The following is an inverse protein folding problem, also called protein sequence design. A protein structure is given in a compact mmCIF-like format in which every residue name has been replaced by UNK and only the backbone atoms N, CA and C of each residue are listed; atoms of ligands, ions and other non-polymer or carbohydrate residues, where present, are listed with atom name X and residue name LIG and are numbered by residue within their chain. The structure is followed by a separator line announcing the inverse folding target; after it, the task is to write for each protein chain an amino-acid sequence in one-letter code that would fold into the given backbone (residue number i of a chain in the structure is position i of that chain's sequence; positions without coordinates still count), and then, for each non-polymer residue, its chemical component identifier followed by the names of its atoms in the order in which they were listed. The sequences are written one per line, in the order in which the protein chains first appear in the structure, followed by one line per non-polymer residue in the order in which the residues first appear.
data_IF_079997437934
#
_entry.id   IF_079997437934
#
_cell.length_a   1.000
_cell.length_b   1.000
_cell.length_c   1.000
_cell.angle_alpha   90.00
_cell.angle_beta   90.00
_cell.angle_gamma   90.00
#
_symmetry.space_group_name_H-M   'P 1'
#
loop_
_entity.id
_entity.type
_entity.pdbx_description
1 polymer ?
#
# COMPACT_ATOMS: atom_id res chain seq x y z
N UNK A 1 -29.05 37.57 -1.54
CA UNK A 1 -29.33 36.24 -1.74
C UNK A 1 -30.09 35.59 -2.48
N UNK A 2 -30.07 35.34 -3.70
CA UNK A 2 -30.51 34.71 -4.84
C UNK A 2 -30.28 33.37 -5.03
N UNK A 3 -31.63 32.80 -5.00
CA UNK A 3 -32.35 31.11 -5.12
C UNK A 3 -31.24 30.37 -6.07
N UNK A 4 -30.66 29.88 -5.86
CA UNK A 4 -30.22 28.65 -6.52
C UNK A 4 -31.19 27.76 -7.47
N UNK A 5 -31.41 27.86 -8.43
CA UNK A 5 -32.45 27.40 -8.66
C UNK A 5 -32.05 25.70 -9.69
N UNK A 6 -33.08 24.70 -8.64
CA UNK A 6 -32.08 22.96 -8.94
C UNK A 6 -31.98 22.90 -10.60
N UNK A 7 -31.13 22.95 -10.94
CA UNK A 7 -30.81 22.56 -12.65
C UNK A 7 -29.01 22.39 -12.40
N UNK A 8 -29.02 21.51 -13.85
CA UNK A 8 -27.91 20.72 -14.61
C UNK A 8 -27.07 21.82 -15.30
N UNK A 9 -25.90 22.24 -14.47
CA UNK A 9 -24.96 23.05 -15.58
C UNK A 9 -23.78 22.23 -16.42
N UNK A 10 -23.31 22.49 -17.39
CA UNK A 10 -22.73 21.96 -18.63
C UNK A 10 -21.26 23.36 -18.74
N UNK A 11 -20.89 22.63 -18.53
CA UNK A 11 -19.23 23.44 -18.66
C UNK A 11 -18.59 22.70 -20.34
N UNK A 12 -18.31 24.30 -21.14
CA UNK A 12 -18.65 23.74 -22.71
C UNK A 12 -16.44 24.00 -22.59
N UNK A 13 -16.05 22.66 -22.71
CA UNK A 13 -14.45 23.04 -22.35
C UNK A 13 -13.55 23.66 -23.55
N UNK A 14 -12.84 24.68 -22.83
CA UNK A 14 -12.40 26.05 -23.49
C UNK A 14 -12.37 27.31 -22.76
N UNK A 15 -13.33 27.72 -21.34
CA UNK A 15 -13.39 28.79 -20.62
C UNK A 15 -13.97 28.73 -19.40
N UNK A 16 -13.56 29.37 -18.29
CA UNK A 16 -14.53 29.65 -17.06
C UNK A 16 -15.75 30.11 -17.06
N UNK A 17 -16.79 30.15 -18.05
CA UNK A 17 -17.48 30.67 -18.39
C UNK A 17 -18.40 29.55 -18.84
N UNK A 18 -19.91 29.56 -17.49
CA UNK A 18 -20.82 28.97 -17.85
C UNK A 18 -21.54 28.49 -19.46
N UNK A 19 -21.55 27.51 -19.98
CA UNK A 19 -22.29 27.69 -21.42
C UNK A 19 -23.67 27.53 -21.50
N UNK A 20 -24.11 26.65 -20.88
CA UNK A 20 -25.70 26.41 -20.61
C UNK A 20 -26.07 25.79 -19.56
N UNK A 21 -27.12 25.71 -18.46
CA UNK A 21 -28.08 24.79 -18.19
C UNK A 21 -28.61 24.30 -18.97
N UNK A 22 -28.97 23.03 -18.74
CA UNK A 22 -29.87 22.31 -19.74
C UNK A 22 -30.73 21.48 -17.81
N UNK A 23 -31.93 21.87 -18.32
CA UNK A 23 -33.04 21.09 -17.66
C UNK A 23 -32.85 20.11 -17.53
N UNK A 24 -33.17 19.06 -16.81
CA UNK A 24 -33.12 17.85 -16.11
C UNK A 24 -34.30 17.17 -17.13
N UNK A 25 -34.28 16.80 -17.88
CA UNK A 25 -35.59 15.31 -18.62
C UNK A 25 -35.67 14.38 -18.08
N UNK A 26 -37.24 13.98 -17.87
CA UNK A 26 -38.00 12.99 -16.70
C UNK A 26 -37.31 11.50 -16.41
N UNK A 27 -35.86 11.63 -17.61
CA UNK A 27 -34.79 10.48 -16.88
C UNK A 27 -33.77 10.61 -16.34
N UNK A 28 -33.45 11.98 -15.92
CA UNK A 28 -32.96 12.82 -15.00
C UNK A 28 -32.33 12.64 -13.63
N UNK A 29 -34.00 11.88 -13.15
CA UNK A 29 -34.09 11.73 -11.66
C UNK A 29 -32.99 10.95 -10.99
N UNK A 30 -32.20 11.03 -10.68
CA UNK A 30 -31.08 10.13 -10.35
C UNK A 30 -29.34 10.74 -10.69
N UNK A 31 -29.21 11.45 -11.57
CA UNK A 31 -27.85 11.63 -11.57
C UNK A 31 -27.08 12.74 -10.52
N UNK A 32 -26.19 12.66 -10.21
CA UNK A 32 -25.39 12.74 -9.14
C UNK A 32 -24.59 13.89 -9.78
N UNK A 33 -24.28 14.68 -8.48
CA UNK A 33 -22.92 16.00 -8.80
C UNK A 33 -21.54 15.17 -9.04
N UNK A 34 -20.84 15.93 -9.85
CA UNK A 34 -19.95 15.43 -10.23
C UNK A 34 -19.60 15.72 -11.87
N UNK A 35 -18.25 15.23 -12.32
CA UNK A 35 -17.19 15.74 -13.70
C UNK A 35 -18.36 14.37 -14.61
N UNK A 36 -18.96 14.86 -16.11
CA UNK A 36 -19.28 14.24 -16.92
C UNK A 36 -18.98 14.73 -18.09
N UNK A 37 -18.78 13.54 -19.17
CA UNK A 37 -18.30 14.04 -20.09
C UNK A 37 -20.07 13.50 -20.97
N UNK A 38 -20.20 14.77 -22.46
CA UNK A 38 -21.50 14.01 -23.58
C UNK A 38 -20.63 13.59 -24.39
N UNK A 39 -20.47 12.31 -24.53
CA UNK A 39 -20.27 11.05 -25.94
C UNK A 39 -21.18 10.76 -26.41
N UNK A 40 -21.40 10.95 -27.69
CA UNK A 40 -22.22 10.61 -28.95
C UNK A 40 -23.74 10.45 -28.12
N UNK A 41 -24.29 11.64 -27.60
CA UNK A 41 -25.51 12.25 -27.33
C UNK A 41 -25.63 11.12 -25.62
N UNK A 42 -24.85 10.60 -25.18
CA UNK A 42 -24.38 10.11 -24.15
C UNK A 42 -24.33 10.89 -22.84
N UNK A 43 -24.27 10.75 -22.13
CA UNK A 43 -24.01 11.58 -20.30
C UNK A 43 -23.35 10.42 -19.83
N UNK A 44 -21.91 10.49 -19.63
CA UNK A 44 -21.02 9.64 -18.88
C UNK A 44 -20.14 10.03 -18.45
N UNK A 45 -19.70 9.28 -16.94
CA UNK A 45 -19.08 9.70 -15.65
C UNK A 45 -17.76 9.96 -16.51
N UNK A 46 -17.08 10.62 -15.83
CA UNK A 46 -15.18 11.59 -16.12
C UNK A 46 -14.31 10.98 -15.30
N UNK A 47 -13.46 10.01 -15.60
CA UNK A 47 -12.70 10.03 -14.65
C UNK A 47 -11.27 10.58 -14.61
N UNK A 48 -10.70 11.26 -14.02
CA UNK A 48 -9.39 11.89 -14.29
C UNK A 48 -8.13 10.61 -14.76
N UNK A 49 -7.47 11.11 -15.71
CA UNK A 49 -6.28 9.58 -15.62
C UNK A 49 -5.17 10.56 -15.16
N UNK A 50 -4.75 9.86 -13.95
CA UNK A 50 -2.87 10.19 -13.43
C UNK A 50 -2.01 9.69 -13.91
N UNK A 51 -0.99 9.78 -14.14
CA UNK A 51 0.26 9.08 -13.95
C UNK A 51 0.59 9.09 -12.97
N UNK A 52 1.14 7.41 -12.81
CA UNK A 52 2.05 7.03 -11.19
C UNK A 52 3.74 7.03 -11.38
N UNK A 53 4.21 8.75 -11.70
CA UNK A 53 5.60 8.51 -11.56
C UNK A 53 6.16 7.58 -10.48
N UNK A 54 5.76 7.27 -9.59
CA UNK A 54 6.69 6.36 -8.72
C UNK A 54 6.44 4.84 -9.10
N UNK A 55 5.92 4.56 -10.36
CA UNK A 55 5.93 3.29 -10.78
C UNK A 55 5.74 2.24 -9.69
N UNK A 56 4.52 2.58 -8.78
CA UNK A 56 4.16 2.12 -7.76
C UNK A 56 2.77 0.95 -7.63
N UNK A 57 2.22 0.98 -9.40
CA UNK A 57 0.90 -0.01 -10.13
C UNK A 57 2.01 -1.06 -11.10
N UNK A 58 1.29 -2.32 -10.62
CA UNK A 58 1.21 -3.23 -11.70
C UNK A 58 -0.09 -3.58 -12.64
N UNK A 59 -1.18 -3.37 -12.09
CA UNK A 59 -2.24 -3.14 -12.79
C UNK A 59 -2.93 -1.75 -12.84
N UNK A 60 -3.22 -1.24 -13.47
CA UNK A 60 -4.75 -0.08 -13.31
C UNK A 60 -5.37 -0.76 -13.47
N UNK A 61 -6.60 -0.10 -12.85
CA UNK A 61 -8.06 -0.95 -13.28
C UNK A 61 -8.75 -0.24 -13.87
N UNK A 62 -9.63 -0.64 -14.77
CA UNK A 62 -10.73 -0.37 -16.16
C UNK A 62 -11.87 0.23 -14.84
N UNK A 63 -12.38 1.10 -14.98
CA UNK A 63 -13.86 1.56 -14.09
C UNK A 63 -14.63 1.00 -14.38
N UNK A 64 -15.29 0.73 -13.31
CA UNK A 64 -16.61 -0.60 -13.51
C UNK A 64 -17.82 0.21 -13.16
N UNK A 65 -18.51 0.89 -14.76
CA UNK A 65 -19.63 1.50 -14.91
C UNK A 65 -20.36 0.36 -15.04
N UNK A 66 -20.31 -0.90 -14.81
CA UNK A 66 -20.89 -1.98 -14.75
C UNK A 66 -20.72 -2.92 -13.79
N UNK A 67 -21.70 -3.79 -13.12
CA UNK A 67 -21.20 -5.07 -12.56
C UNK A 67 -20.37 -6.08 -13.26
N UNK A 68 -19.27 -5.78 -14.23
CA UNK A 68 -18.56 -6.75 -14.42
C UNK A 68 -17.38 -6.96 -13.99
N UNK A 69 -16.50 -8.24 -14.34
CA UNK A 69 -15.19 -8.71 -14.10
C UNK A 69 -14.33 -7.65 -13.93
N UNK A 70 -13.13 -7.59 -13.50
CA UNK A 70 -12.15 -6.24 -13.13
C UNK A 70 -11.45 -6.47 -14.66
N UNK A 71 -10.74 -5.28 -14.60
CA UNK A 71 -10.18 -5.38 -15.69
C UNK A 71 -8.77 -4.29 -15.95
N UNK A 72 -7.55 -4.61 -16.96
CA UNK A 72 -6.51 -3.77 -16.96
C UNK A 72 -7.12 -2.49 -17.09
N UNK A 73 -7.04 -1.37 -17.25
CA UNK A 73 -7.18 -0.01 -17.97
C UNK A 73 -5.79 -0.14 -18.64
N UNK A 74 -5.83 -0.52 -19.87
CA UNK A 74 -4.47 0.09 -20.92
C UNK A 74 -4.50 1.25 -21.14
N UNK A 75 -4.09 2.17 -20.78
CA UNK A 75 -3.82 2.82 -21.13
C UNK A 75 -2.42 3.77 -20.80
N UNK A 76 -1.47 4.22 -21.58
CA UNK A 76 -0.11 4.79 -21.46
C UNK A 76 -0.50 5.92 -20.43
N UNK A 77 0.68 6.72 -19.28
CA UNK A 77 0.57 7.67 -19.80
C UNK A 77 1.56 8.50 -20.10
N UNK A 78 1.83 9.85 -19.73
CA UNK A 78 2.60 10.52 -20.09
C UNK A 78 4.06 9.88 -20.65
N UNK A 79 4.89 9.67 -19.82
CA UNK A 79 5.70 9.01 -20.06
C UNK A 79 5.53 7.69 -20.65
N UNK A 80 5.98 6.91 -21.82
CA UNK A 80 5.94 6.28 -22.42
C UNK A 80 6.10 4.62 -21.99
N UNK A 81 6.57 4.60 -20.58
CA UNK A 81 6.63 3.57 -19.58
C UNK A 81 5.86 3.26 -18.35
N UNK A 82 4.91 4.37 -18.06
CA UNK A 82 3.95 4.69 -17.52
C UNK A 82 2.53 4.44 -17.48
N UNK A 83 1.90 3.55 -16.67
CA UNK A 83 0.45 3.05 -16.91
C UNK A 83 -0.45 4.43 -16.81
N UNK A 84 -1.30 4.74 -17.25
CA UNK A 84 -2.43 5.79 -16.60
C UNK A 84 -3.64 5.27 -15.35
N UNK A 85 -3.70 5.97 -14.21
CA UNK A 85 -4.70 5.07 -13.08
C UNK A 85 -6.05 6.00 -13.58
N UNK A 86 -7.02 5.30 -13.29
CA UNK A 86 -8.51 6.12 -13.36
C UNK A 86 -9.26 6.51 -12.58
N UNK A 87 -9.22 7.50 -11.42
CA UNK A 87 -9.51 8.34 -10.52
C UNK A 87 -10.54 8.72 -10.57
N UNK A 88 -11.86 8.10 -10.16
CA UNK A 88 -13.50 8.53 -9.75
C UNK A 88 -13.23 10.10 -9.28
N UNK A 89 -13.85 11.00 -9.38
CA UNK A 89 -14.24 11.82 -8.68
C UNK A 89 -14.97 12.01 -7.30
N UNK A 90 -14.87 12.22 -5.75
CA UNK A 90 -15.17 11.91 -4.90
C UNK A 90 -16.83 12.93 -4.31
N UNK A 91 -16.94 13.88 -5.62
CA UNK A 91 -17.72 14.83 -5.09
C UNK A 91 -19.42 13.81 -4.97
N UNK A 92 -20.04 13.06 -5.50
CA UNK A 92 -20.86 12.26 -5.98
C UNK A 92 -21.28 11.60 -4.22
N UNK A 93 -20.38 11.19 -3.51
CA UNK A 93 -20.17 10.72 -2.50
C UNK A 93 -20.35 11.49 -1.40
N UNK A 94 -20.18 13.03 -1.31
CA UNK A 94 -20.47 14.08 -0.28
C UNK A 94 -21.70 13.95 -0.26
N UNK A 95 -22.43 14.04 -1.03
CA UNK A 95 -24.10 14.32 -0.88
C UNK A 95 -24.89 13.56 -0.44
N UNK A 96 -24.29 11.64 -0.32
CA UNK A 96 -24.96 10.65 -0.71
C UNK A 96 -25.39 9.71 0.28
N UNK A 97 -23.94 9.30 1.37
CA UNK A 97 -23.56 8.51 2.30
C UNK A 97 -23.55 9.20 3.73
N UNK A 98 -23.85 7.98 4.65
CA UNK A 98 -23.33 7.88 6.18
C UNK A 98 -22.00 7.25 6.39
N UNK A 99 -21.43 6.49 5.34
CA UNK A 99 -20.63 5.66 5.37
C UNK A 99 -19.38 6.56 5.21
N UNK A 100 -18.50 6.43 6.03
CA UNK A 100 -16.98 6.91 6.58
C UNK A 100 -16.27 6.50 4.85
N UNK A 101 -16.05 5.43 4.32
CA UNK A 101 -15.46 4.90 3.02
C UNK A 101 -16.34 5.38 1.62
N UNK A 102 -17.35 5.71 1.66
CA UNK A 102 -18.04 6.13 0.39
C UNK A 102 -16.70 6.89 -0.40
N UNK A 103 -17.19 6.64 -1.70
CA UNK A 103 -16.23 7.29 -2.07
C UNK A 103 -14.57 7.06 -2.04
N UNK A 104 -14.62 6.58 -1.06
CA UNK A 104 -12.63 6.38 -0.86
C UNK A 104 -12.26 5.54 -2.29
N UNK A 105 -11.04 5.45 -2.37
CA UNK A 105 -10.16 4.87 -3.38
C UNK A 105 -8.74 4.24 -2.70
N UNK A 106 -8.99 3.34 -3.00
CA UNK A 106 -8.19 1.42 -2.39
C UNK A 106 -7.32 1.35 -3.82
N UNK A 107 -6.19 0.85 -3.43
CA UNK A 107 -5.52 0.12 -4.44
C UNK A 107 -4.46 -1.22 -3.30
N UNK A 108 -4.48 -2.68 -3.74
CA UNK A 108 -3.88 -4.09 -3.24
C UNK A 108 -2.72 -4.08 -3.94
N UNK A 109 -1.88 -4.33 -2.24
CA UNK A 109 -1.05 -5.15 -2.58
C UNK A 109 -0.96 -6.52 -3.74
N UNK A 110 -0.88 -6.75 -4.66
CA UNK A 110 -0.90 -7.90 -6.19
C UNK A 110 -0.60 -9.31 -5.64
N UNK A 111 -0.99 -9.71 -4.60
CA UNK A 111 -1.10 -11.30 -3.83
C UNK A 111 -2.60 -11.15 -3.20
N UNK A 112 -3.29 -10.08 -3.72
CA UNK A 112 -4.74 -10.55 -3.49
C UNK A 112 -5.28 -10.59 -4.64
N UNK A 113 -5.97 -12.01 -4.52
CA UNK A 113 -6.89 -12.52 -6.02
C UNK A 113 -8.23 -11.38 -6.07
N UNK A 114 -8.04 -10.80 -7.89
CA UNK A 114 -9.28 -10.09 -8.12
C UNK A 114 -9.68 -10.25 -9.20
N UNK A 115 -10.62 -10.93 -8.97
CA UNK A 115 -11.88 -11.91 -10.15
C UNK A 115 -11.49 -11.17 -11.37
N UNK A 116 -10.91 -11.50 -12.63
CA UNK A 116 -11.32 -11.77 -14.05
C UNK A 116 -9.18 -10.95 -14.11
N UNK A 117 -8.79 -10.92 -13.17
CA UNK A 117 -6.95 -10.19 -13.45
C UNK A 117 -6.44 -11.66 -13.07
N UNK A 118 -5.16 -11.65 -13.44
CA UNK A 118 -4.06 -12.52 -13.84
C UNK A 118 -3.13 -12.00 -12.45
N UNK A 119 -2.93 -12.62 -11.69
CA UNK A 119 -1.51 -12.53 -10.75
C UNK A 119 -0.29 -12.33 -11.54
N UNK A 120 0.82 -11.47 -10.94
CA UNK A 120 2.62 -11.26 -11.13
C UNK A 120 2.93 -12.05 -9.38
N UNK A 121 2.48 -11.44 -8.79
CA UNK A 121 3.28 -11.53 -7.26
C UNK A 121 4.32 -11.42 -7.39
N UNK A 122 4.63 -10.22 -8.31
CA UNK A 122 6.56 -10.13 -8.89
C UNK A 122 7.39 -11.13 -9.07
N UNK A 123 6.78 -11.95 -9.99
CA UNK A 123 7.11 -13.03 -10.88
C UNK A 123 6.36 -13.41 -12.10
N UNK A 124 7.30 -13.08 -13.40
CA UNK A 124 6.79 -13.91 -13.81
C UNK A 124 6.52 -15.18 -14.48
N UNK A 125 7.17 -16.34 -13.82
CA UNK A 125 6.66 -17.13 -14.05
C UNK A 125 5.61 -18.07 -12.70
N UNK A 126 5.30 -16.80 -12.01
CA UNK A 126 3.94 -16.69 -11.28
C UNK A 126 2.53 -16.74 -12.17
N UNK A 127 2.87 -15.46 -12.83
CA UNK A 127 2.03 -15.47 -14.13
C UNK A 127 1.76 -16.25 -14.56
N UNK A 128 2.77 -16.89 -15.65
CA UNK A 128 2.81 -17.57 -16.54
C UNK A 128 2.13 -19.03 -15.86
N UNK A 129 2.14 -19.52 -14.77
CA UNK A 129 1.66 -20.36 -14.43
C UNK A 129 -0.05 -20.48 -13.97
N UNK A 130 -0.62 -19.63 -13.43
CA UNK A 130 -1.87 -19.08 -13.66
C UNK A 130 -2.41 -18.75 -14.04
N UNK A 131 -3.67 -18.72 -13.98
CA UNK A 131 -5.10 -17.94 -15.26
C UNK A 131 -5.77 -16.61 -14.14
N UNK A 132 -6.14 -15.46 -14.51
CA UNK A 132 -7.03 -14.89 -14.37
C UNK A 132 -7.77 -15.05 -12.93
N UNK A 133 -7.85 -15.29 -11.85
CA UNK A 133 -8.92 -15.00 -10.43
C UNK A 133 -10.44 -14.99 -10.66
N UNK A 134 -10.87 -16.56 -10.36
CA UNK A 134 -12.03 -16.56 -10.65
C UNK A 134 -12.87 -16.13 -9.17
N UNK A 135 -12.23 -15.27 -8.19
CA UNK A 135 -12.74 -14.60 -7.12
C UNK A 135 -11.80 -13.96 -6.39
N UNK A 136 -12.66 -12.61 -6.14
CA UNK A 136 -11.79 -11.43 -5.03
C UNK A 136 -11.89 -11.94 -4.17
N UNK A 137 -10.50 -11.32 -3.46
CA UNK A 137 -10.69 -12.08 -2.13
C UNK A 137 -10.64 -11.48 -1.06
N UNK A 138 -11.20 -12.16 -0.05
CA UNK A 138 -12.47 -11.89 0.96
C UNK A 138 -12.37 -10.34 1.69
N UNK A 139 -11.06 -10.16 1.75
CA UNK A 139 -10.60 -8.78 2.57
C UNK A 139 -10.95 -7.57 1.74
N UNK A 140 -11.35 -7.58 0.28
CA UNK A 140 -11.41 -6.57 -0.25
C UNK A 140 -13.09 -6.44 -0.54
N UNK A 141 -13.69 -7.78 -0.35
CA UNK A 141 -15.50 -7.16 0.22
C UNK A 141 -15.74 -5.86 0.57
N UNK A 142 -15.35 -6.34 2.10
CA UNK A 142 -15.51 -5.10 2.78
C UNK A 142 -15.65 -3.50 2.69
N UNK A 143 -14.51 -2.99 1.88
CA UNK A 143 -14.25 -1.92 1.37
C UNK A 143 -15.19 -1.57 0.49
N UNK A 144 -15.83 -2.29 -0.53
CA UNK A 144 -16.14 -2.43 -1.93
C UNK A 144 -17.78 -2.39 -1.19
N UNK A 145 -18.40 -2.73 -0.55
CA UNK A 145 -19.22 -3.11 -0.14
C UNK A 145 -19.72 -1.58 0.72
N UNK A 146 -18.60 -0.74 0.87
CA UNK A 146 -18.74 0.83 1.89
C UNK A 146 -18.69 1.83 0.49
N UNK A 147 -18.94 1.55 -0.53
CA UNK A 147 -18.90 2.16 -1.65
C UNK A 147 -17.35 2.77 -2.61
N UNK A 148 -16.46 2.05 -1.76
CA UNK A 148 -15.14 2.27 -1.93
C UNK A 148 -14.71 2.17 -3.28
N UNK A 149 -14.07 2.60 -4.23
CA UNK A 149 -13.23 2.15 -5.58
C UNK A 149 -11.86 1.70 -5.42
N UNK A 150 -11.50 0.51 -6.00
CA UNK A 150 -10.39 -0.69 -6.25
C UNK A 150 -9.93 0.31 -7.42
N UNK A 151 -8.65 0.76 -7.13
CA UNK A 151 -8.47 1.74 -8.78
C UNK A 151 -7.24 0.63 -8.99
N UNK A 152 -6.46 0.00 -8.36
CA UNK A 152 -5.54 -0.95 -9.40
C UNK A 152 -4.78 -1.91 -8.00
N UNK A 153 -3.49 -2.77 -8.76
CA UNK A 153 -2.72 -3.32 -7.92
C UNK A 153 -1.08 -2.37 -7.94
N UNK A 154 -0.80 -3.12 -6.65
CA UNK A 154 0.15 -2.59 -6.18
C UNK A 154 1.21 -3.71 -6.42
N UNK A 155 2.61 -2.87 -6.51
CA UNK A 155 3.72 -3.72 -7.03
C UNK A 155 4.53 -4.07 -5.54
N UNK A 156 5.38 -5.48 -5.51
CA UNK A 156 5.66 -5.98 -4.16
C UNK A 156 6.70 -7.18 -4.67
N UNK A 157 7.84 -7.24 -3.69
CA UNK A 157 9.24 -7.93 -3.89
C UNK A 157 8.42 -9.22 -4.22
N UNK A 158 9.36 -10.38 -5.22
CA UNK A 158 8.96 -10.94 -5.80
C UNK A 158 8.73 -12.41 -4.54
N UNK A 159 7.37 -12.95 -5.21
CA UNK A 159 6.90 -13.73 -3.76
C UNK A 159 7.06 -13.19 -2.47
N UNK A 160 6.63 -12.41 -1.96
CA UNK A 160 6.32 -11.79 -0.86
C UNK A 160 8.06 -11.74 -0.19
N UNK A 161 9.25 -11.58 -0.89
CA UNK A 161 10.29 -11.77 -0.16
C UNK A 161 10.93 -10.20 -0.60
N UNK A 162 11.77 -9.98 0.67
CA UNK A 162 12.19 -8.67 0.55
C UNK A 162 13.27 -8.92 -0.52
N UNK A 163 13.22 -7.81 -1.73
CA UNK A 163 14.09 -7.57 -2.57
C UNK A 163 14.38 -5.62 -2.33
N UNK A 164 15.17 -5.39 -3.10
CA UNK A 164 15.53 -3.75 -3.16
C UNK A 164 15.69 -3.68 -4.62
N UNK A 165 16.16 -2.83 -4.94
CA UNK A 165 16.15 -2.50 -6.50
C UNK A 165 16.64 -3.15 -7.30
N UNK A 166 18.35 -3.59 -7.11
CA UNK A 166 19.33 -4.34 -7.41
C UNK A 166 19.13 -5.61 -7.56
N UNK A 167 17.99 -6.01 -6.62
CA UNK A 167 17.51 -8.04 -6.64
C UNK A 167 16.27 -7.84 -7.40
N UNK A 168 15.75 -6.70 -7.58
CA UNK A 168 14.33 -6.87 -8.51
C UNK A 168 14.25 -6.77 -9.95
N UNK A 169 14.35 -8.57 -10.51
CA UNK A 169 14.74 -9.00 -11.86
C UNK A 169 13.73 -8.98 -13.05
N UNK A 170 11.95 -9.13 -12.14
CA UNK A 170 11.32 -9.26 -13.18
C UNK A 170 10.16 -7.88 -13.22
N UNK A 171 10.17 -7.31 -11.89
CA UNK A 171 9.28 -6.06 -11.83
C UNK A 171 10.08 -5.39 -11.25
N UNK A 172 10.68 -4.25 -11.64
CA UNK A 172 11.60 -3.28 -10.53
C UNK A 172 10.54 -2.18 -9.38
N UNK A 173 11.57 -2.11 -8.19
CA UNK A 173 10.61 -2.01 -6.81
C UNK A 173 10.40 -0.16 -7.20
N UNK A 174 9.49 0.04 -6.55
CA UNK A 174 8.89 1.42 -6.83
C UNK A 174 10.29 2.51 -6.55
N UNK A 175 9.55 3.66 -6.75
CA UNK A 175 10.37 5.34 -6.12
C UNK A 175 9.10 5.24 -5.07
N UNK A 176 10.43 6.04 -3.73
CA UNK A 176 10.18 6.68 -2.82
C UNK A 176 9.55 7.67 -3.14
N UNK A 177 8.62 8.68 -3.09
CA UNK A 177 8.31 10.02 -3.34
C UNK A 177 9.33 10.66 -1.77
N UNK A 178 9.52 10.08 -0.77
CA UNK A 178 10.12 11.02 0.69
C UNK A 178 11.59 11.48 0.03
N UNK A 179 12.05 12.46 0.99
CA UNK A 179 13.68 13.04 0.38
C UNK A 179 13.88 13.55 -0.80
N UNK A 180 14.59 12.91 -1.07
CA UNK A 180 15.53 13.25 -2.51
C UNK A 180 14.31 12.62 -3.89
N UNK A 181 13.48 11.50 -3.61
CA UNK A 181 12.82 10.83 -4.14
C UNK A 181 13.70 9.41 -4.91
N UNK A 182 14.53 9.07 -3.82
CA UNK A 182 15.42 8.56 -4.53
C UNK A 182 16.05 7.09 -3.42
N UNK A 183 15.05 7.40 -2.34
CA UNK A 183 15.52 6.07 -1.45
C UNK A 183 14.75 5.11 -1.66
N UNK A 184 15.29 3.65 -1.30
CA UNK A 184 14.22 2.36 -1.38
C UNK A 184 12.54 2.62 -0.15
N UNK A 185 11.86 2.26 -0.95
CA UNK A 185 10.54 1.85 -0.63
C UNK A 185 10.24 0.85 0.37
N UNK A 186 11.55 0.27 0.66
CA UNK A 186 11.34 -1.16 1.19
C UNK A 186 10.71 -2.61 0.55
N UNK A 187 10.54 -3.52 1.09
CA UNK A 187 9.51 -4.80 0.57
C UNK A 187 9.41 -5.26 2.04
N UNK A 188 7.83 -6.63 1.65
CA UNK A 188 7.74 -6.68 0.19
C UNK A 188 6.27 -5.89 -0.42
N UNK A 189 5.67 -4.82 0.48
CA UNK A 189 4.53 -4.31 0.24
C UNK A 189 5.07 -2.70 -0.08
N UNK A 190 6.24 -2.82 -0.59
CA UNK A 190 6.68 -1.14 -0.92
C UNK A 190 6.30 -0.47 -1.94
N UNK A 191 5.41 -0.99 -3.03
CA UNK A 191 4.59 -0.55 -3.99
C UNK A 191 3.27 -0.19 -3.17
N UNK A 192 2.76 -0.78 -1.98
CA UNK A 192 1.67 0.47 -1.31
C UNK A 192 2.31 1.41 -0.35
N UNK A 193 3.43 1.35 0.25
CA UNK A 193 4.09 2.33 1.05
C UNK A 193 4.51 3.69 0.29
N UNK A 194 5.08 4.06 -0.85
CA UNK A 194 5.40 4.66 -2.10
C UNK A 194 3.58 5.60 -2.46
N UNK A 195 2.97 3.92 -3.11
CA UNK A 195 1.80 4.77 -3.65
C UNK A 195 1.26 5.81 -2.36
N UNK A 196 0.82 5.46 -0.71
CA UNK A 196 0.54 6.11 -0.13
C UNK A 196 1.44 7.37 0.57
N UNK A 197 2.69 7.19 0.14
CA UNK A 197 3.15 8.19 0.73
C UNK A 197 3.25 9.36 -0.97
N UNK A 198 3.15 9.24 -2.10
CA UNK A 198 2.79 10.20 -3.31
C UNK A 198 1.86 10.52 -3.88
N UNK A 199 0.73 9.43 -3.92
CA UNK A 199 -0.88 10.01 -4.40
C UNK A 199 -1.63 10.27 -3.23
N UNK A 200 -1.58 12.02 -3.46
CA UNK A 200 -2.80 12.53 -2.49
C UNK A 200 -4.49 11.97 -2.90
N UNK A 201 -4.60 11.47 -4.11
CA UNK A 201 -5.81 11.15 -4.73
C UNK A 201 -5.99 9.62 -3.97
N UNK A 202 -5.37 8.39 -3.07
CA UNK A 202 -5.64 7.30 -2.95
C UNK A 202 -5.35 7.57 -1.89
N UNK A 203 -6.76 6.53 -0.62
CA UNK A 203 -6.96 7.08 0.32
C UNK A 203 -6.31 5.62 1.55
N UNK A 204 -6.13 4.34 1.08
CA UNK A 204 -5.73 3.46 1.83
C UNK A 204 -5.48 2.36 0.79
N UNK A 205 -4.50 1.54 1.10
CA UNK A 205 -3.98 0.43 0.57
C UNK A 205 -4.27 -1.03 1.55
N UNK A 206 -4.26 -2.01 0.72
CA UNK A 206 -4.37 -3.59 1.82
C UNK A 206 -2.86 -4.43 1.15
N UNK A 207 -2.46 -5.11 2.04
CA UNK A 207 -1.40 -5.62 2.48
C UNK A 207 -1.27 -7.04 2.52
N UNK A 208 -0.12 -7.93 2.37
CA UNK A 208 0.06 -9.25 2.83
C UNK A 208 -1.12 -10.53 2.92
N UNK A 209 -0.65 -11.58 2.22
CA UNK A 209 -1.35 -12.83 2.35
C UNK A 209 -0.24 -14.17 1.86
N UNK A 210 -0.71 -15.08 2.52
CA UNK A 210 0.27 -16.17 2.33
C UNK A 210 0.65 -16.91 1.11
N UNK A 211 1.35 -17.41 0.77
CA UNK A 211 1.62 -17.79 -0.90
C UNK A 211 2.65 -19.51 -0.64
N UNK A 212 1.16 -20.60 -1.01
CA UNK A 212 1.38 -21.82 -0.92
C UNK A 212 1.32 -22.45 -2.11
N UNK A 213 2.35 -23.86 -1.78
CA UNK A 213 2.05 -24.66 -3.61
C UNK A 213 2.95 -24.26 -4.70
N UNK A 214 3.19 -23.20 -4.73
CA UNK A 214 3.24 -22.22 -5.87
C UNK A 214 4.85 -23.20 -6.93
N UNK A 215 5.98 -23.52 -6.17
CA UNK A 215 6.72 -24.04 -6.61
C UNK A 215 6.76 -25.57 -7.22
N UNK A 216 5.86 -26.19 -6.73
CA UNK A 216 5.88 -27.71 -7.00
C UNK A 216 4.46 -27.35 -7.82
N UNK A 217 3.80 -26.63 -8.37
CA UNK A 217 3.27 -26.52 -9.08
C UNK A 217 3.42 -26.43 -10.40
N UNK A 218 4.58 -25.17 -10.32
CA UNK A 218 5.41 -24.81 -11.33
C UNK A 218 6.32 -25.83 -12.32
N UNK A 219 6.77 -26.90 -11.13
CA UNK A 219 7.21 -28.15 -11.44
C UNK A 219 6.49 -28.99 -12.68
N UNK A 220 5.51 -29.16 -11.88
CA UNK A 220 4.98 -30.42 -12.69
C UNK A 220 3.79 -29.63 -13.81
N UNK A 221 3.67 -28.39 -13.85
CA UNK A 221 3.14 -27.84 -15.11
C UNK A 221 4.04 -27.93 -16.03
N UNK A 222 5.50 -27.16 -16.09
CA UNK A 222 6.35 -26.64 -16.52
C UNK A 222 7.72 -27.75 -16.56
N UNK A 223 7.59 -28.73 -16.29
CA UNK A 223 8.92 -29.90 -16.08
C UNK A 223 10.13 -29.43 -16.06
N UNK A 224 10.60 -27.88 -15.34
CA UNK A 224 11.41 -26.95 -14.77
C UNK A 224 11.38 -26.50 -13.81
N UNK A 225 12.40 -25.91 -13.10
CA UNK A 225 12.13 -24.84 -12.09
C UNK A 225 11.67 -23.49 -12.34
N UNK A 226 10.81 -22.71 -11.85
CA UNK A 226 10.93 -21.65 -11.97
C UNK A 226 12.40 -20.10 -12.02
N UNK A 227 12.16 -18.97 -12.53
CA UNK A 227 12.93 -18.10 -11.92
C UNK A 227 12.59 -17.77 -10.60
N UNK A 228 13.66 -17.65 -9.73
CA UNK A 228 13.17 -16.65 -8.78
C UNK A 228 14.55 -16.02 -8.22
N UNK A 229 14.73 -14.78 -7.51
CA UNK A 229 15.52 -14.09 -7.39
C UNK A 229 16.40 -15.14 -6.70
N UNK A 230 17.59 -13.81 -6.45
CA UNK A 230 18.63 -14.51 -5.46
C UNK A 230 18.38 -15.30 -3.67
N UNK A 231 17.29 -13.82 -3.45
CA UNK A 231 17.37 -14.19 -1.88
C UNK A 231 16.87 -15.09 -2.06
N UNK A 232 15.52 -15.30 -2.44
CA UNK A 232 14.50 -16.82 -2.37
C UNK A 232 15.30 -18.23 -3.15
N UNK A 233 15.94 -17.83 -4.15
CA UNK A 233 16.63 -19.06 -4.44
C UNK A 233 17.62 -19.61 -2.89
N UNK A 234 18.13 -18.44 -2.20
CA UNK A 234 18.88 -18.56 -0.99
C UNK A 234 17.89 -19.32 -0.14
N UNK A 235 16.93 -18.74 0.40
CA UNK A 235 15.99 -18.94 1.47
C UNK A 235 15.78 -21.01 0.28
N UNK A 236 15.15 -21.05 -0.59
CA UNK A 236 14.85 -22.27 -0.74
C UNK A 236 15.88 -23.43 -0.86
N UNK A 237 17.55 -23.15 -0.77
CA UNK A 237 18.66 -23.96 -0.39
C UNK A 237 18.84 -24.20 1.00
N UNK A 238 18.74 -23.18 1.72
CA UNK A 238 18.87 -23.18 2.83
C UNK A 238 17.84 -23.96 3.95
N UNK A 239 16.41 -24.24 3.27
CA UNK A 239 15.23 -24.77 3.95
C UNK A 239 15.56 -25.96 3.18
N UNK A 240 16.19 -26.64 2.01
CA UNK A 240 15.88 -27.95 1.08
C UNK A 240 16.05 -28.83 2.48
N UNK A 241 17.30 -28.62 3.24
CA UNK A 241 17.74 -29.93 4.07
C UNK A 241 16.92 -30.20 5.56
N UNK A 242 16.16 -29.27 5.78
CA UNK A 242 15.14 -28.86 6.92
C UNK A 242 14.44 -30.00 6.76
N UNK A 243 14.19 -30.76 8.12
CA UNK A 243 13.60 -32.16 8.28
C UNK A 243 12.44 -31.56 9.00
N UNK A 244 11.13 -32.65 8.91
CA UNK A 244 9.99 -32.44 9.54
C UNK A 244 10.37 -32.10 11.04
N UNK A 245 11.05 -33.31 11.76
CA UNK A 245 11.55 -32.57 13.00
C UNK A 245 11.86 -31.86 13.36
N UNK A 246 12.94 -31.18 12.53
CA UNK A 246 13.46 -30.15 12.73
C UNK A 246 12.73 -28.87 12.84
N UNK A 247 11.83 -28.66 11.60
CA UNK A 247 10.57 -27.57 11.52
C UNK A 247 9.67 -27.95 13.12
N UNK A 248 9.21 -28.73 13.34
CA UNK A 248 8.60 -28.72 14.40
C UNK A 248 8.95 -28.67 15.77
N UNK A 249 10.31 -29.19 15.65
CA UNK A 249 11.42 -28.56 16.83
C UNK A 249 11.18 -27.03 17.16
N UNK A 250 11.79 -26.67 15.79
CA UNK A 250 11.34 -24.82 16.20
C UNK A 250 10.05 -24.55 15.61
N UNK A 251 8.92 -24.93 15.14
CA UNK A 251 7.77 -24.04 15.72
C UNK A 251 7.01 -24.46 17.13
N UNK A 252 7.88 -25.49 17.87
CA UNK A 252 7.64 -25.52 19.49
C UNK A 252 8.67 -24.35 19.94
N UNK A 253 9.81 -24.11 19.64
CA UNK A 253 10.59 -23.26 19.82
C UNK A 253 9.83 -21.68 20.01
N UNK A 254 9.29 -21.89 18.88
CA UNK A 254 8.91 -20.93 18.18
C UNK A 254 7.98 -20.27 19.29
N UNK A 255 7.20 -21.14 19.68
CA UNK A 255 5.58 -20.86 20.69
C UNK A 255 5.77 -20.45 21.97
N UNK A 256 6.76 -21.44 22.34
CA UNK A 256 7.92 -21.26 24.02
C UNK A 256 7.35 -19.71 24.09
N UNK A 257 8.92 -19.17 22.98
CA UNK A 257 9.13 -17.85 22.57
C UNK A 257 7.84 -16.37 22.83
N UNK A 258 6.80 -17.04 21.83
CA UNK A 258 5.73 -16.07 22.02
C UNK A 258 5.16 -16.19 23.39
N UNK A 259 4.79 -17.21 24.29
CA UNK A 259 4.29 -17.66 25.62
C UNK A 259 5.43 -16.21 26.36
N UNK A 260 6.51 -16.47 26.67
CA UNK A 260 7.23 -15.70 27.43
C UNK A 260 7.17 -14.28 27.05
N UNK A 261 7.45 -13.89 26.14
CA UNK A 261 7.31 -12.51 25.72
C UNK A 261 5.82 -12.08 26.42
N UNK A 262 4.83 -12.44 25.61
CA UNK A 262 3.36 -12.01 26.38
C UNK A 262 3.42 -12.22 27.51
N UNK A 263 3.79 -13.25 28.42
CA UNK A 263 3.72 -12.75 29.84
C UNK A 263 4.49 -12.09 30.60
N UNK A 264 5.72 -12.02 29.89
CA UNK A 264 6.97 -11.62 30.71
C UNK A 264 7.13 -9.91 30.06
N UNK A 265 6.46 -10.02 29.42
CA UNK A 265 7.07 -8.49 28.27
C UNK A 265 4.86 -7.78 27.96
N UNK A 266 4.19 -7.89 27.58
CA UNK A 266 2.77 -7.57 27.01
C UNK A 266 1.96 -7.84 28.11
N UNK A 267 1.85 -8.37 28.88
CA UNK A 267 0.85 -8.93 29.87
C UNK A 267 1.35 -8.51 31.61
N UNK A 268 2.17 -7.38 31.84
CA UNK A 268 2.77 -7.73 33.15
C UNK A 268 1.71 -7.15 34.58
N UNK A 269 1.50 -7.87 35.65
CA UNK A 269 0.73 -7.76 36.52
C UNK A 269 -0.51 -7.16 36.22
N UNK A 270 -1.45 -8.01 34.92
CA UNK A 270 -2.65 -8.17 34.81
C UNK A 270 -2.82 -6.86 33.70
N UNK A 271 -2.18 -5.95 33.32
CA UNK A 271 -2.10 -4.43 32.86
C UNK A 271 -1.58 -4.64 30.98
N UNK A 272 -2.17 -4.43 30.02
CA UNK A 272 -1.34 -4.67 29.00
C UNK A 272 -0.29 -3.28 29.05
N UNK A 273 0.69 -3.76 28.52
CA UNK A 273 1.57 -2.84 27.84
C UNK A 273 1.62 -3.03 26.63
N UNK A 274 2.09 -1.56 26.07
CA UNK A 274 2.63 -1.29 24.54
C UNK A 274 4.08 -1.25 24.58
N UNK A 275 4.74 -1.56 23.85
CA UNK A 275 6.24 -1.99 23.80
C UNK A 275 6.23 -0.58 22.33
N UNK A 276 6.94 0.20 22.50
CA UNK A 276 7.62 1.37 21.48
C UNK A 276 8.73 0.46 21.06
N UNK A 277 9.23 0.27 19.78
CA UNK A 277 9.59 -0.10 19.00
C UNK A 277 10.55 0.57 18.17
N UNK A 278 11.97 0.90 17.97
CA UNK A 278 12.07 0.86 16.28
C UNK A 278 12.40 -0.13 15.57
N UNK A 279 11.40 -0.22 14.65
CA UNK A 279 11.55 -1.43 13.85
C UNK A 279 12.83 -1.76 13.17
N UNK A 280 13.63 -0.24 12.67
CA UNK A 280 15.17 -0.51 11.93
C UNK A 280 15.67 0.87 12.44
N UNK A 281 17.03 0.80 12.27
CA UNK A 281 17.82 1.98 11.69
C UNK A 281 17.18 2.84 10.70
N UNK A 282 17.03 4.24 12.03
CA UNK A 282 16.51 5.28 10.78
C UNK A 282 17.67 5.97 9.91
N UNK A 283 18.03 5.61 9.09
CA UNK A 283 18.90 5.98 7.71
C UNK A 283 18.76 6.08 6.54
N UNK A 284 19.67 7.04 5.75
CA UNK A 284 19.70 7.04 4.29
C UNK A 284 19.72 5.71 3.81
N UNK A 285 18.69 5.06 3.22
CA UNK A 285 19.16 3.73 1.79
C UNK A 285 18.47 4.32 0.72
N UNK A 286 19.92 4.18 0.14
CA UNK A 286 19.57 4.72 -1.15
C UNK A 286 19.27 3.23 -2.25
N UNK A 287 17.94 3.50 -3.17
CA UNK A 287 17.36 2.74 -3.93
C UNK A 287 18.98 1.37 -4.71
N UNK A 288 19.57 1.97 -5.09
CA UNK A 288 20.74 1.70 -5.97
C UNK A 288 21.85 1.28 -4.99
N UNK A 289 21.93 1.22 -3.88
CA UNK A 289 22.64 0.45 -2.71
C UNK A 289 23.27 -0.65 -2.83
N UNK A 290 23.93 -1.32 -2.62
CA UNK A 290 24.49 -2.61 -2.96
C UNK A 290 23.48 -3.33 -1.93
N UNK A 291 22.72 -4.36 -2.54
CA UNK A 291 22.24 -5.12 -1.35
C UNK A 291 22.56 -5.79 -0.29
N UNK A 292 22.43 -5.86 1.00
CA UNK A 292 22.89 -6.56 2.01
C UNK A 292 22.80 -8.51 1.71
N UNK A 293 24.28 -8.87 2.37
CA UNK A 293 24.18 -9.98 2.06
C UNK A 293 22.80 -11.01 2.70
N UNK A 294 22.17 -11.82 2.00
CA UNK A 294 21.62 -12.91 2.21
C UNK A 294 21.30 -13.61 3.87
N UNK A 295 20.62 -13.49 4.93
CA UNK A 295 20.68 -14.06 6.10
C UNK A 295 19.44 -14.58 6.60
N UNK A 296 19.47 -15.08 7.74
CA UNK A 296 18.31 -15.67 8.47
C UNK A 296 17.73 -14.56 9.26
N UNK A 297 16.08 -15.13 9.10
CA UNK A 297 15.89 -13.90 9.70
C UNK A 297 16.10 -14.32 11.94
N UNK A 298 16.10 -13.11 12.37
CA UNK A 298 16.09 -13.18 14.05
C UNK A 298 14.71 -13.06 14.50
N UNK A 299 14.51 -13.92 15.12
CA UNK A 299 13.38 -14.14 16.27
C UNK A 299 13.19 -12.68 17.19
N UNK A 300 14.39 -12.43 17.17
CA UNK A 300 13.95 -10.95 18.12
C UNK A 300 14.33 -9.59 17.38
N UNK A 301 14.66 -9.51 16.57
CA UNK A 301 14.61 -8.46 15.46
C UNK A 301 13.06 -7.72 15.59
N UNK A 302 12.81 -6.44 15.63
CA UNK A 302 11.47 -5.60 15.69
C UNK A 302 10.46 -6.04 15.03
N UNK A 303 11.08 -6.25 13.51
CA UNK A 303 10.13 -6.57 12.52
C UNK A 303 9.45 -7.71 12.36
N UNK A 304 9.85 -8.97 13.12
CA UNK A 304 9.21 -10.21 13.30
C UNK A 304 8.65 -10.44 14.34
N UNK A 305 8.65 -9.47 15.96
CA UNK A 305 7.82 -9.69 16.76
C UNK A 305 5.89 -9.76 16.97
N UNK A 306 5.92 -8.80 16.00
CA UNK A 306 4.29 -8.49 15.83
C UNK A 306 3.49 -10.28 15.09
N UNK A 307 4.20 -10.44 14.00
CA UNK A 307 3.71 -11.71 13.22
C UNK A 307 3.83 -13.04 14.49
N UNK A 308 5.24 -12.80 15.05
CA UNK A 308 5.49 -14.12 15.94
C UNK A 308 4.09 -14.61 16.91
N UNK A 309 4.13 -12.76 17.84
CA UNK A 309 3.54 -13.11 18.76
C UNK A 309 1.73 -13.44 18.18
N UNK A 310 1.52 -12.86 16.97
CA UNK A 310 0.06 -12.55 16.90
C UNK A 310 -0.49 -11.21 17.12
N UNK A 311 -0.02 -10.26 17.37
CA UNK A 311 0.05 -9.16 17.97
C UNK A 311 0.01 -8.39 16.97
N UNK A 312 -1.11 -6.68 17.28
CA UNK A 312 -1.09 -5.39 16.67
C UNK A 312 -0.06 -5.01 16.77
N UNK A 313 0.46 -4.11 15.57
CA UNK A 313 1.70 -3.53 15.38
C UNK A 313 1.45 -2.38 15.02
N UNK A 314 0.95 -0.98 15.73
CA UNK A 314 1.57 0.75 14.54
C UNK A 314 2.49 1.16 14.49
N UNK A 315 2.90 1.37 13.04
CA UNK A 315 3.81 2.22 13.02
C UNK A 315 3.18 3.77 12.58
N UNK A 316 3.82 5.02 13.33
CA UNK A 316 3.34 5.98 13.48
C UNK A 316 4.52 7.00 13.42
N UNK A 317 4.82 7.89 12.08
CA UNK A 317 5.69 9.02 11.77
C UNK A 317 5.31 10.18 12.72
N UNK A 318 6.70 10.25 13.51
CA UNK A 318 6.53 10.95 14.38
C UNK A 318 7.39 12.33 14.18
N UNK A 319 8.62 12.39 13.25
CA UNK A 319 9.10 13.26 13.49
C UNK A 319 9.86 13.38 11.73
N UNK A 320 10.63 14.15 11.44
CA UNK A 320 11.80 13.96 9.84
C UNK A 320 12.90 14.10 10.67
N UNK A 321 14.22 13.44 10.20
CA UNK A 321 15.32 13.23 10.36
C UNK A 321 15.86 14.18 8.91
N UNK A 322 17.35 15.01 9.14
CA UNK A 322 17.81 15.73 7.93
C UNK A 322 18.93 14.61 8.24
N UNK A 323 19.25 15.41 6.43
CA UNK A 323 20.24 14.41 5.37
C UNK A 323 20.69 15.15 4.62
N UNK A 324 22.35 15.18 4.74
CA UNK A 324 22.58 15.83 3.00
C UNK A 324 23.00 14.80 1.89
N UNK A 325 21.66 14.64 0.70
CA UNK A 325 21.53 14.23 0.14
C UNK A 325 23.06 13.83 -1.39
N UNK A 326 23.25 12.66 -1.62
CA UNK A 326 24.35 12.58 -2.52
C UNK A 326 23.76 13.21 -3.89
N UNK A 327 22.25 12.85 -3.92
CA UNK A 327 21.88 13.89 -5.45
C UNK A 327 21.51 14.50 -5.65
N UNK A 328 20.55 15.31 -4.90
CA UNK A 328 20.22 16.60 -4.58
C UNK A 328 21.71 17.46 -4.16
N UNK A 329 22.50 17.15 -3.76
CA UNK A 329 23.50 17.51 -2.85
C UNK A 329 22.88 18.93 -1.92
N UNK A 330 21.95 18.89 -1.34
CA UNK A 330 20.86 19.62 -0.51
C UNK A 330 20.88 19.19 0.51
N UNK A 331 20.00 19.42 1.82
CA UNK A 331 19.63 18.59 2.99
C UNK A 331 18.14 18.88 2.53
N UNK A 332 17.85 17.36 2.74
CA UNK A 332 16.84 16.46 2.34
C UNK A 332 15.97 16.00 3.80
N UNK A 333 14.90 15.05 3.84
CA UNK A 333 14.24 15.09 4.83
C UNK A 333 13.82 13.73 4.73
N UNK A 334 13.66 12.84 5.56
CA UNK A 334 13.51 11.61 5.78
C UNK A 334 12.24 11.26 7.00
N UNK A 335 11.08 10.53 6.68
CA UNK A 335 10.55 10.29 8.16
C UNK A 335 11.18 9.84 8.70
N UNK A 336 10.67 10.32 10.68
CA UNK A 336 11.42 9.02 11.64
C UNK A 336 10.09 8.46 11.78
N UNK A 337 9.58 7.03 12.18
CA UNK A 337 8.66 6.01 12.58
C UNK A 337 9.07 5.49 13.71
N UNK A 338 7.93 5.42 14.65
CA UNK A 338 7.83 4.44 15.53
C UNK A 338 6.82 3.63 15.65
N UNK A 339 6.83 2.29 16.18
CA UNK A 339 6.28 1.68 16.23
C UNK A 339 5.80 1.30 17.10
N UNK A 340 4.53 0.82 17.91
CA UNK A 340 3.70 0.85 18.86
C UNK A 340 3.28 -0.48 18.86
N UNK A 341 3.79 -1.55 19.89
CA UNK A 341 3.09 -3.02 19.84
C UNK A 341 2.39 -3.71 20.92
N UNK A 342 1.17 -4.01 20.56
CA UNK A 342 -0.40 -3.96 21.63
C UNK A 342 0.29 -5.61 21.89
N UNK A 343 -0.96 -5.88 23.11
CA UNK A 343 -1.13 -7.37 23.35
C UNK A 343 -2.26 -7.69 22.06
N UNK A 344 -2.00 -9.22 21.97
CA UNK A 344 -3.11 -9.94 20.83
C UNK A 344 -4.50 -9.31 21.17
N UNK A 345 -5.46 -8.97 20.42
CA UNK A 345 -6.88 -8.25 20.84
C UNK A 345 -7.20 -6.88 21.16
N UNK A 346 -6.13 -6.14 21.66
CA UNK A 346 -6.06 -4.92 21.74
C UNK A 346 -6.21 -3.68 20.82
N UNK A 347 -6.12 -4.18 19.55
CA UNK A 347 -5.99 -3.59 18.41
C UNK A 347 -6.95 -2.31 18.29
N UNK A 348 -7.98 -1.76 19.02
CA UNK A 348 -8.80 -0.93 18.81
C UNK A 348 -8.23 0.46 20.07
N UNK A 349 -7.92 -0.48 21.01
CA UNK A 349 -7.45 0.27 22.32
C UNK A 349 -5.77 0.63 22.08
N UNK A 350 -5.23 0.02 21.12
CA UNK A 350 -4.08 0.33 20.81
C UNK A 350 -3.90 1.87 19.41
N UNK A 351 -5.11 1.75 19.20
CA UNK A 351 -5.08 2.70 18.06
C UNK A 351 -5.65 4.47 18.67
N UNK A 352 -6.65 3.75 19.70
CA UNK A 352 -6.93 4.67 20.47
C UNK A 352 -6.19 5.54 21.22
N UNK A 353 -5.41 4.30 21.99
CA UNK A 353 -4.17 5.54 22.93
C UNK A 353 -3.44 6.04 22.04
N UNK A 354 -3.21 5.51 20.89
CA UNK A 354 -2.15 6.38 19.84
C UNK A 354 -2.74 7.51 19.62
N UNK A 355 -3.98 7.66 18.54
CA UNK A 355 -4.57 8.77 18.42
C UNK A 355 -4.69 9.56 19.75
N UNK A 356 -5.49 9.30 20.89
CA UNK A 356 -5.06 10.46 21.85
C UNK A 356 -4.26 11.22 22.44
N UNK A 357 -2.68 10.06 22.65
CA UNK A 357 -1.33 10.55 22.72
C UNK A 357 -1.16 11.44 21.39
N UNK A 358 -1.07 11.40 20.41
CA UNK A 358 -0.72 12.83 19.29
C UNK A 358 -1.62 13.42 19.17
N UNK A 359 -3.23 13.56 19.82
CA UNK A 359 -3.84 14.33 20.07
C UNK A 359 -3.52 15.42 21.06
N UNK A 360 -3.46 15.16 22.47
CA UNK A 360 -3.40 15.54 23.74
C UNK A 360 -1.28 16.03 23.89
N UNK A 361 -1.24 15.44 22.61
CA UNK A 361 0.92 16.18 22.64
C UNK A 361 0.74 17.23 21.48
N UNK A 362 -0.50 17.45 20.50
CA UNK A 362 -0.77 18.51 20.35
C UNK A 362 -0.10 17.88 18.59
N UNK A 363 0.06 17.01 18.17
CA UNK A 363 1.03 16.26 17.15
C UNK A 363 -0.32 16.44 16.21
N UNK A 364 0.07 16.23 14.50
CA UNK A 364 -0.89 15.87 14.00
C UNK A 364 -1.07 14.25 13.52
N UNK A 365 -2.58 14.31 13.49
CA UNK A 365 -2.92 12.60 12.97
C UNK A 365 -2.65 12.58 11.76
N UNK A 366 -2.51 13.13 10.95
CA UNK A 366 -1.95 13.02 8.93
C UNK A 366 -1.01 13.52 8.85
N UNK A 367 -0.79 12.65 7.77
CA UNK A 367 1.13 12.98 7.22
C UNK A 367 0.37 13.98 5.65
N UNK A 368 1.33 14.23 4.91
CA UNK A 368 1.25 14.85 3.65
C UNK A 368 1.78 13.66 3.05
N UNK A 369 1.25 13.95 1.64
CA UNK A 369 1.94 13.13 0.43
C UNK A 369 3.19 14.23 0.07
N UNK A 370 4.30 13.57 -1.18
CA UNK A 370 5.33 14.11 -1.13
C UNK A 370 6.82 13.94 -0.83
N UNK A 371 7.73 14.67 -0.71
CA UNK A 371 9.15 14.43 -0.37
C UNK A 371 9.16 14.73 1.51
N UNK A 372 7.64 14.80 2.00
CA UNK A 372 7.78 15.46 3.02
C UNK A 372 6.35 14.98 3.92
N UNK A 373 6.85 14.68 4.87
CA UNK A 373 5.31 14.16 5.58
C UNK A 373 4.69 15.33 6.37
N UNK A 374 5.18 16.54 6.12
CA UNK A 374 4.22 18.37 6.85
C UNK A 374 3.64 18.00 8.34
N UNK A 375 4.03 17.09 9.02
CA UNK A 375 3.73 17.14 10.40
C UNK A 375 3.73 18.36 11.64
N UNK A 376 4.04 19.51 10.94
CA UNK A 376 4.17 20.81 11.88
C UNK A 376 5.47 20.73 13.22
N UNK A 377 5.91 21.76 13.27
CA UNK A 377 7.55 21.90 14.24
C UNK A 377 7.66 22.08 15.40
N UNK A 378 6.68 20.92 15.75
CA UNK A 378 6.99 20.49 17.38
C UNK A 378 7.87 18.90 16.93
N UNK A 379 9.13 19.79 17.16
CA UNK A 379 9.93 17.54 16.90
C UNK A 379 11.60 18.01 17.78
N UNK A 380 11.86 16.92 18.13
CA UNK A 380 12.59 16.35 18.64
C UNK A 380 13.87 16.70 17.02
N UNK A 381 14.84 17.54 17.48
CA UNK A 381 15.74 17.90 16.40
C UNK A 381 16.88 16.51 16.23
N UNK A 382 17.03 15.26 15.67
CA UNK A 382 18.12 14.42 15.71
C UNK A 382 18.99 15.21 14.12
N UNK A 383 19.99 15.35 15.32
CA UNK A 383 21.25 15.54 14.44
C UNK A 383 22.03 14.03 14.18
N UNK A 384 21.98 13.45 13.07
CA UNK A 384 23.10 11.64 12.98
C UNK A 384 24.53 12.55 13.39
N UNK A 385 24.67 12.53 14.36
CA UNK A 385 26.40 12.52 14.45
C UNK A 385 27.44 12.23 13.53
N UNK A 386 27.83 12.59 12.74
CA UNK A 386 29.12 12.41 11.75
C UNK A 386 29.83 11.32 13.13
N UNK A 387 30.18 10.00 12.48
CA UNK A 387 31.02 9.25 13.10
C UNK A 387 32.10 8.37 12.29
#
# INVERSE_FOLDING_TARGET
MSSISSGTHFIRYGGTTWASSIEPTDGDHGLCSGPFVMWKGQLCKAFRLYDHPQQAFIVAIRPRILKRLFRNLRASGNLYTLLSVAVPSRIDYLSKSTNSLAGARLAVKEVFEIEGLRLTVGCRAWYDLYTPAEKIAPVIHKPLDKDTTLVGTLKLGSLITREELAESADYFAPFNQRGDGHQSAWSSSGGSGAALASYDWLDFTLGTYKLEQFRQEYRTKHLKEPYVNPVMRWRWEAAKNVTQEQHEDAVQRLHIYKELVIEKALQVNGRHAIILLSIITQAVDYRDASPDPSSAPNAFDGIWLAPILGAPELSIPIGEMEYVSDLSKRIERLPIVVSLLGASGTDMELIGTARRTLEQSGRAKVVATGSRIDIGDKYIKWIADES
#
